data_IF_107553304324
#
_entry.id   IF_107553304324
#
_cell.length_a   1.000
_cell.length_b   1.000
_cell.length_c   1.000
_cell.angle_alpha   90.00
_cell.angle_beta   90.00
_cell.angle_gamma   90.00
#
_symmetry.space_group_name_H-M   'P 1'
#
loop_
_entity.id
_entity.type
_entity.pdbx_description
1 polymer ?
#
# COMPACT_ATOMS: atom_id res chain seq x y z
N UNK A 1 -29.31 -0.88 7.38
CA UNK A 1 -28.29 0.13 8.16
C UNK A 1 -27.22 -0.34 8.37
N UNK A 2 -26.17 0.24 7.68
CA UNK A 2 -24.56 -0.53 7.83
C UNK A 2 -24.31 -0.40 9.40
N UNK A 3 -24.81 -1.08 10.70
CA UNK A 3 -23.67 -0.93 11.69
C UNK A 3 -22.31 -0.36 11.22
N UNK A 4 -21.60 0.05 12.08
CA UNK A 4 -20.38 0.74 12.22
C UNK A 4 -20.08 -0.55 13.53
N UNK A 5 -19.18 -1.07 13.09
CA UNK A 5 -17.90 -1.91 14.11
C UNK A 5 -16.82 -1.48 14.55
N UNK A 6 -16.53 -0.36 15.65
CA UNK A 6 -15.66 0.11 15.56
C UNK A 6 -14.17 -1.26 15.75
N UNK A 7 -14.44 -2.37 16.44
CA UNK A 7 -13.73 -3.46 16.42
C UNK A 7 -13.21 -4.13 15.31
N UNK A 8 -13.78 -4.00 14.23
CA UNK A 8 -13.67 -4.43 13.02
C UNK A 8 -13.51 -3.44 11.77
N UNK A 9 -13.22 -2.10 12.22
CA UNK A 9 -12.45 -0.86 11.44
C UNK A 9 -10.88 -0.92 11.85
N UNK A 10 -11.00 -0.98 13.38
CA UNK A 10 -9.53 -1.42 14.15
C UNK A 10 -8.53 -2.55 13.46
N UNK A 11 -9.55 -3.18 13.38
CA UNK A 11 -8.46 -4.64 12.48
C UNK A 11 -8.00 -4.08 11.38
N UNK A 12 -8.23 -3.33 10.51
CA UNK A 12 -7.84 -3.04 9.39
C UNK A 12 -6.09 -2.16 9.23
N UNK A 13 -5.88 -1.53 10.94
CA UNK A 13 -4.95 -1.12 10.83
C UNK A 13 -3.75 -1.34 11.49
N UNK A 14 -2.77 -2.06 10.79
CA UNK A 14 -1.77 -2.89 11.16
C UNK A 14 -0.78 -2.32 12.24
N UNK A 15 -0.85 -0.94 11.91
CA UNK A 15 0.18 -0.12 12.93
C UNK A 15 -0.23 0.45 14.29
N UNK A 16 -1.70 -0.19 14.69
CA UNK A 16 -1.91 -0.36 15.62
C UNK A 16 -1.72 -1.52 16.68
N UNK A 17 -1.00 -2.09 16.24
CA UNK A 17 -0.43 -3.34 16.85
C UNK A 17 0.70 -2.54 17.54
N UNK A 18 1.29 -2.00 16.47
CA UNK A 18 2.76 -1.71 17.15
C UNK A 18 2.88 0.01 18.27
N UNK A 19 1.96 1.13 17.39
CA UNK A 19 1.83 2.11 18.04
C UNK A 19 1.45 2.45 19.42
N UNK A 20 0.85 1.47 20.09
CA UNK A 20 0.21 1.63 21.42
C UNK A 20 -1.22 2.33 21.04
N UNK A 21 -1.43 3.13 22.23
CA UNK A 21 -2.03 4.10 22.27
C UNK A 21 -2.10 5.48 21.35
N UNK A 22 -2.40 5.41 20.07
CA UNK A 22 -2.57 6.44 18.94
C UNK A 22 -3.33 7.31 19.10
N UNK A 23 -2.87 8.47 19.69
CA UNK A 23 -3.58 9.72 19.94
C UNK A 23 -3.23 10.89 19.39
N UNK A 24 -2.57 11.02 17.99
CA UNK A 24 -2.26 11.75 17.12
C UNK A 24 -2.45 11.55 16.00
N UNK A 25 -4.44 11.04 15.51
CA UNK A 25 -4.56 11.26 14.41
C UNK A 25 -5.11 12.14 13.64
N UNK A 26 -5.09 13.65 14.29
CA UNK A 26 -5.23 14.99 13.70
C UNK A 26 -3.74 15.24 13.18
N UNK A 27 -2.75 15.06 13.32
CA UNK A 27 -1.63 15.41 12.58
C UNK A 27 -1.35 14.15 11.52
N UNK A 28 -1.66 13.00 11.34
CA UNK A 28 -1.45 12.30 10.24
C UNK A 28 -2.21 10.67 11.08
N UNK A 29 -2.69 10.26 9.64
CA UNK A 29 -3.78 9.44 9.78
C UNK A 29 -3.13 7.82 9.50
N UNK A 30 -3.15 7.09 10.90
CA UNK A 30 -3.08 5.54 10.60
C UNK A 30 -3.51 5.51 8.73
N UNK A 31 -2.85 4.42 8.30
CA UNK A 31 -2.89 3.79 6.99
C UNK A 31 -3.90 2.34 6.99
N UNK A 32 -4.92 2.41 6.45
CA UNK A 32 -5.54 0.86 6.25
C UNK A 32 -4.79 -0.06 5.74
N UNK A 33 -5.00 -1.61 5.52
CA UNK A 33 -4.45 -2.04 4.71
C UNK A 33 -4.60 -2.28 3.23
N UNK A 34 -5.49 -1.93 3.14
CA UNK A 34 -6.06 -1.72 1.87
C UNK A 34 -5.20 -0.40 0.94
N UNK A 35 -4.81 0.41 1.65
CA UNK A 35 -4.29 1.36 1.33
C UNK A 35 -2.71 1.09 1.20
N UNK A 36 -2.28 0.33 2.01
CA UNK A 36 -0.85 -0.23 2.06
C UNK A 36 -0.78 -1.35 0.51
N UNK A 37 -1.61 -1.98 0.44
CA UNK A 37 -1.38 -3.16 -0.73
C UNK A 37 -1.75 -2.56 -1.67
N UNK A 38 -2.78 -1.35 -2.13
CA UNK A 38 -3.14 -1.21 -3.48
C UNK A 38 -1.59 0.07 -3.70
N UNK A 39 -0.92 0.51 -2.87
CA UNK A 39 0.32 1.57 -3.33
C UNK A 39 1.34 -0.09 -3.25
N UNK A 40 1.10 -0.81 -2.56
CA UNK A 40 2.45 -2.33 -3.30
C UNK A 40 2.38 -2.82 -4.42
N UNK A 41 0.95 -2.80 -4.76
CA UNK A 41 0.20 -3.24 -6.01
C UNK A 41 0.82 -2.17 -7.14
N UNK A 42 0.59 -1.13 -6.76
CA UNK A 42 0.80 0.24 -7.56
C UNK A 42 2.29 0.41 -8.36
N UNK A 43 3.67 0.47 -7.23
CA UNK A 43 4.47 0.01 -7.40
C UNK A 43 5.41 -1.32 -8.46
N UNK A 44 4.83 -2.42 -7.72
CA UNK A 44 5.48 -3.79 -7.78
C UNK A 44 4.68 -3.67 -9.67
N UNK A 45 3.58 -3.37 -10.02
CA UNK A 45 2.98 -3.41 -11.33
C UNK A 45 3.69 -2.63 -12.28
N UNK A 46 4.05 -0.85 -11.73
CA UNK A 46 4.80 -0.15 -12.06
C UNK A 46 6.03 -0.50 -12.82
N UNK A 47 6.52 -1.10 -11.51
CA UNK A 47 8.02 -1.74 -12.05
C UNK A 47 8.17 -2.92 -12.45
N UNK A 48 6.79 -3.52 -12.85
CA UNK A 48 7.04 -4.62 -14.18
C UNK A 48 6.56 -3.98 -15.73
N UNK A 49 6.35 -2.69 -15.68
CA UNK A 49 6.16 -2.41 -16.53
C UNK A 49 7.11 -1.68 -17.25
N UNK A 50 8.15 -2.05 -17.29
CA UNK A 50 9.53 -1.82 -17.95
C UNK A 50 10.60 -3.16 -18.51
N UNK A 51 9.94 -3.42 -20.05
CA UNK A 51 10.94 -4.52 -20.65
C UNK A 51 11.73 -3.03 -21.25
N UNK A 52 12.95 -3.55 -20.11
CA UNK A 52 14.29 -2.85 -20.15
C UNK A 52 15.16 -3.49 -21.47
N UNK A 53 14.34 -5.27 -21.85
CA UNK A 53 14.67 -5.88 -22.53
C UNK A 53 14.25 -5.70 -24.07
N UNK A 54 13.64 -5.38 -24.66
CA UNK A 54 13.19 -4.63 -26.28
C UNK A 54 13.89 -3.95 -27.31
N UNK A 55 14.67 -3.06 -26.76
CA UNK A 55 15.52 -2.06 -27.49
C UNK A 55 17.22 -1.88 -27.11
N UNK A 56 17.55 -3.44 -27.50
CA UNK A 56 18.77 -3.30 -28.34
C UNK A 56 19.21 -3.55 -29.61
N UNK A 57 19.68 -2.60 -30.40
CA UNK A 57 19.98 -2.96 -31.81
C UNK A 57 21.01 -3.90 -31.46
N UNK A 58 20.22 -5.26 -32.55
CA UNK A 58 21.13 -6.25 -32.81
C UNK A 58 22.87 -5.80 -33.74
N UNK A 59 23.99 -5.75 -33.19
CA UNK A 59 24.72 -5.41 -33.72
C UNK A 59 24.66 -5.69 -35.11
N UNK A 60 24.84 -5.25 -36.68
CA UNK A 60 25.58 -5.52 -37.46
C UNK A 60 27.00 -6.14 -37.53
N UNK A 61 27.31 -7.14 -37.87
CA UNK A 61 28.61 -7.35 -38.16
C UNK A 61 28.82 -9.35 -38.08
#
# INVERSE_FOLDING_TARGET
>A
MNVFNPAQFRAQFPALQDAGVYLDSAATALKPEAVVEATRQFYSLSARKRPIAASLPKPNA
#
